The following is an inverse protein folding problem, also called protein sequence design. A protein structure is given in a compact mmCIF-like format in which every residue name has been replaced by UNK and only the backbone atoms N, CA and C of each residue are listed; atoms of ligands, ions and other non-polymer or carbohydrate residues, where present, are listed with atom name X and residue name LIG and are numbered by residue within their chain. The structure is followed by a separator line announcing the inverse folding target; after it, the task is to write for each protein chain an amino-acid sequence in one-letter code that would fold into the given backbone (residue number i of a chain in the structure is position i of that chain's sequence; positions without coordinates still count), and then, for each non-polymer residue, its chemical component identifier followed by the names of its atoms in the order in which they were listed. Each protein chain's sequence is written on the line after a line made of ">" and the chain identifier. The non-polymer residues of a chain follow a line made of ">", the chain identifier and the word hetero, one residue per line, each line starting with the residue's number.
data_IF_601422629172
#
_entry.id   IF_601422629172
#
_cell.length_a   1.000
_cell.length_b   1.000
_cell.length_c   1.000
_cell.angle_alpha   90.00
_cell.angle_beta   90.00
_cell.angle_gamma   90.00
#
_symmetry.space_group_name_H-M   'P 1'
#
loop_
_entity.id
_entity.type
_entity.pdbx_description
1 polymer ?
#
# COMPACT_ATOMS: atom_id res chain seq x y z
N UNK A 1 2.58 -1.45 -10.40
CA UNK A 1 1.86 -1.28 -9.03
C UNK A 1 1.54 -2.33 -8.69
N UNK A 2 1.93 -3.28 -7.31
CA UNK A 2 1.33 -4.33 -7.05
C UNK A 2 0.06 -4.07 -6.14
N UNK A 3 -0.85 -4.52 -5.98
CA UNK A 3 -2.00 -4.64 -5.09
C UNK A 3 -1.97 -6.03 -4.33
N UNK A 4 -2.26 -6.08 -3.24
CA UNK A 4 -2.56 -7.54 -2.51
C UNK A 4 -1.29 -7.90 -1.65
N UNK A 5 -1.45 -9.56 -1.64
CA UNK A 5 -0.56 -9.71 0.01
C UNK A 5 0.79 -10.40 -0.54
N UNK A 6 0.91 -10.73 -2.20
CA UNK A 6 1.73 -11.46 -2.51
C UNK A 6 2.25 -10.84 -3.48
N UNK A 7 3.89 -10.98 -3.58
CA UNK A 7 4.71 -10.12 -5.18
C UNK A 7 5.12 -11.76 -5.31
N UNK A 8 5.05 -11.90 -6.69
CA UNK A 8 6.08 -13.27 -7.34
C UNK A 8 7.57 -12.73 -8.24
N UNK A 9 8.64 -12.90 -7.50
CA UNK A 9 9.86 -12.56 -8.29
C UNK A 9 10.30 -13.31 -9.67
N UNK A 10 10.63 -12.60 -10.71
CA UNK A 10 10.55 -13.05 -11.93
C UNK A 10 11.81 -12.94 -12.35
N UNK A 11 12.91 -14.18 -12.62
CA UNK A 11 14.24 -14.21 -13.25
C UNK A 11 14.22 -14.45 -14.77
N UNK A 12 14.56 -13.89 -15.60
CA UNK A 12 14.95 -14.56 -16.79
C UNK A 12 16.40 -15.21 -16.76
N UNK A 13 16.42 -16.03 -17.18
CA UNK A 13 17.50 -17.24 -17.55
C UNK A 13 17.19 -18.10 -16.99
N UNK A 14 18.24 -19.57 -17.04
CA UNK A 14 17.96 -20.93 -16.51
C UNK A 14 19.35 -20.60 -15.47
N UNK A 15 19.12 -19.82 -14.56
CA UNK A 15 20.13 -20.21 -13.45
C UNK A 15 18.84 -21.19 -12.17
N UNK A 16 20.30 -21.12 -11.21
CA UNK A 16 19.64 -21.90 -9.70
C UNK A 16 19.44 -20.44 -8.85
N UNK A 17 17.99 -19.80 -8.79
CA UNK A 17 17.90 -18.49 -7.70
C UNK A 17 17.85 -18.48 -6.55
N UNK A 18 17.90 -17.95 -5.73
CA UNK A 18 17.52 -17.34 -4.19
C UNK A 18 16.95 -16.24 -4.27
N UNK A 19 16.04 -15.86 -3.55
CA UNK A 19 15.02 -14.61 -3.37
C UNK A 19 15.51 -14.10 -2.05
N UNK A 20 15.65 -12.89 -2.09
CA UNK A 20 14.95 -11.82 -0.78
C UNK A 20 14.68 -10.73 -1.18
N UNK A 21 13.93 -9.87 0.15
CA UNK A 21 13.52 -8.50 0.00
C UNK A 21 14.42 -7.95 0.66
N UNK A 22 15.09 -8.44 1.86
CA UNK A 22 15.91 -7.49 2.81
C UNK A 22 17.58 -7.57 2.48
N UNK A 23 17.72 -8.36 1.36
CA UNK A 23 19.43 -8.86 1.30
C UNK A 23 19.84 -9.32 2.37
N UNK A 24 19.41 -10.60 3.17
CA UNK A 24 20.28 -10.40 4.48
C UNK A 24 19.90 -12.37 4.19
N UNK A 25 18.45 -12.52 4.42
CA UNK A 25 17.28 -13.52 4.54
C UNK A 25 17.08 -14.01 3.05
N UNK A 26 17.85 -14.94 2.53
CA UNK A 26 17.70 -15.77 1.07
C UNK A 26 16.74 -16.82 1.07
N UNK A 27 15.56 -17.00 0.54
CA UNK A 27 14.75 -18.53 0.08
C UNK A 27 14.59 -19.13 -1.27
N UNK A 28 14.46 -20.14 -1.33
CA UNK A 28 13.97 -20.65 -3.19
C UNK A 28 13.06 -20.33 -3.28
N UNK A 29 11.84 -19.94 -2.34
CA UNK A 29 10.66 -19.27 -3.38
C UNK A 29 10.87 -18.13 -3.49
N UNK A 30 10.42 -18.20 -4.91
CA UNK A 30 10.27 -16.58 -5.39
C UNK A 30 8.99 -15.32 -4.97
N UNK A 31 7.93 -16.36 -4.53
CA UNK A 31 6.64 -15.74 -3.67
C UNK A 31 6.54 -15.19 -2.16
N UNK A 32 6.36 -14.09 -2.25
CA UNK A 32 6.75 -13.36 -1.01
C UNK A 32 5.45 -12.89 -0.27
N UNK A 33 5.41 -12.65 0.84
CA UNK A 33 3.79 -12.29 1.25
C UNK A 33 4.01 -10.74 1.90
N UNK A 34 3.57 -9.84 1.45
CA UNK A 34 3.41 -8.41 2.22
C UNK A 34 2.39 -7.80 2.26
N UNK A 35 1.73 -7.56 3.27
CA UNK A 35 1.11 -7.15 4.42
C UNK A 35 1.47 -5.67 4.46
N UNK A 36 1.90 -4.67 4.06
CA UNK A 36 2.46 -3.30 4.42
C UNK A 36 2.39 -2.99 2.94
N UNK A 37 1.72 -1.38 2.97
CA UNK A 37 2.06 -0.76 1.50
C UNK A 37 3.76 0.07 1.93
N UNK A 38 4.30 0.44 0.84
CA UNK A 38 5.36 0.93 0.89
C UNK A 38 6.27 0.53 -0.37
N UNK A 39 7.61 1.01 -0.24
CA UNK A 39 8.61 0.76 -1.37
C UNK A 39 9.62 -0.13 -0.60
N UNK A 40 9.84 -1.26 -1.65
CA UNK A 40 10.56 -2.89 -1.22
C UNK A 40 11.53 -3.13 -2.66
N UNK A 41 12.97 -3.84 -2.25
CA UNK A 41 13.80 -3.71 -2.90
C UNK A 41 13.67 -5.78 -3.30
N UNK A 42 13.80 -6.19 -4.31
CA UNK A 42 13.44 -7.68 -4.49
C UNK A 42 14.91 -7.95 -4.98
N UNK A 43 15.57 -9.15 -4.57
CA UNK A 43 16.62 -9.90 -4.79
C UNK A 43 16.40 -10.68 -5.27
N UNK A 44 17.78 -11.37 -6.44
CA UNK A 44 17.91 -12.31 -7.29
C UNK A 44 19.10 -12.97 -7.34
N UNK A 45 19.98 -13.67 -6.22
CA UNK A 45 21.02 -14.36 -6.42
C UNK A 45 21.42 -15.59 -7.18
N UNK A 46 22.05 -15.83 -7.95
CA UNK A 46 22.85 -16.93 -8.61
C UNK A 46 23.68 -18.23 -7.38
N UNK A 47 22.57 -18.74 -6.98
CA UNK A 47 23.45 -20.09 -6.73
C UNK A 47 25.12 -20.36 -7.07
N UNK A 48 24.87 -20.08 -8.41
CA UNK A 48 25.99 -20.73 -9.08
C UNK A 48 27.17 -19.34 -9.20
N UNK A 49 26.75 -18.30 -8.50
CA UNK A 49 28.26 -17.61 -8.63
C UNK A 49 28.44 -16.57 -9.87
N UNK A 50 27.21 -16.43 -10.65
CA UNK A 50 26.61 -15.52 -11.60
C UNK A 50 26.42 -14.45 -11.25
N UNK A 51 26.19 -13.88 -9.92
CA UNK A 51 25.92 -12.99 -9.98
C UNK A 51 24.91 -12.26 -9.41
N UNK A 52 24.29 -11.31 -9.27
CA UNK A 52 23.05 -11.13 -7.90
C UNK A 52 22.04 -9.44 -8.70
N UNK A 53 20.89 -9.66 -8.60
CA UNK A 53 20.58 -8.55 -9.27
C UNK A 53 19.17 -8.03 -8.20
N UNK A 54 18.90 -6.54 -8.63
CA UNK A 54 17.83 -6.12 -7.75
C UNK A 54 17.04 -4.87 -8.50
N UNK A 55 16.03 -5.09 -7.72
CA UNK A 55 15.06 -4.40 -8.83
C UNK A 55 14.02 -3.82 -7.39
N UNK A 56 13.92 -2.41 -7.66
CA UNK A 56 12.93 -1.29 -6.47
C UNK A 56 11.04 -1.43 -6.99
N UNK A 57 10.38 -2.07 -6.29
CA UNK A 57 9.38 -2.28 -6.40
C UNK A 57 8.31 -1.60 -5.46
N UNK A 58 7.20 -0.85 -5.61
CA UNK A 58 6.01 -0.05 -4.76
C UNK A 58 4.92 -1.00 -4.63
N UNK A 59 4.24 -1.20 -3.20
CA UNK A 59 3.20 -1.61 -3.34
C UNK A 59 1.94 -0.89 -2.18
N UNK A 60 0.87 -0.79 -2.45
CA UNK A 60 -0.24 0.04 -2.05
C UNK A 60 -1.15 -1.39 -1.40
N UNK A 61 -1.15 -0.57 -0.34
CA UNK A 61 -2.09 -1.35 0.71
C UNK A 61 -3.38 -0.09 0.79
N UNK A 62 -4.72 -0.42 1.20
CA UNK A 62 -5.78 -0.11 1.60
C UNK A 62 -6.18 -0.68 2.34
N UNK A 63 -5.81 -0.07 4.02
CA UNK A 63 -6.09 -0.47 5.27
C UNK A 63 -8.04 -0.41 5.02
N UNK A 64 -8.74 -1.62 5.93
CA UNK A 64 -10.05 -2.09 6.00
C UNK A 64 -10.24 -0.84 6.80
N UNK A 65 -9.86 -0.79 8.36
CA UNK A 65 -10.22 -0.21 9.32
C UNK A 65 -9.66 0.87 9.48
N UNK A 66 -9.43 1.81 10.57
CA UNK A 66 -8.87 2.40 11.64
C UNK A 66 -9.63 2.84 12.69
N UNK A 67 -8.58 3.35 13.89
CA UNK A 67 -9.40 3.43 15.12
C UNK A 67 -8.90 4.69 15.74
N UNK A 68 -9.50 5.45 15.55
CA UNK A 68 -8.86 7.33 15.80
C UNK A 68 -9.03 7.25 17.55
N UNK A 69 -8.66 6.58 18.13
CA UNK A 69 -8.51 6.73 19.87
C UNK A 69 -7.44 7.43 20.63
N UNK A 70 -6.61 7.51 19.63
CA UNK A 70 -5.07 8.84 19.87
C UNK A 70 -4.32 7.64 20.67
N UNK A 71 -4.52 6.41 21.18
CA UNK A 71 -3.15 5.16 21.64
C UNK A 71 -2.19 5.20 20.84
N UNK A 72 -1.98 5.73 19.41
CA UNK A 72 -1.10 5.84 18.63
C UNK A 72 -1.04 4.74 17.48
N UNK A 73 -2.21 3.66 17.61
CA UNK A 73 -2.29 2.59 17.11
C UNK A 73 -3.30 3.04 15.80
N UNK A 74 -3.25 3.14 14.37
CA UNK A 74 -4.46 2.93 13.91
C UNK A 74 -5.07 3.97 13.96
N UNK A 75 -4.71 5.34 14.21
CA UNK A 75 -5.10 6.60 14.68
C UNK A 75 -5.65 7.46 12.93
N UNK A 76 -5.14 7.03 12.21
CA UNK A 76 -4.79 7.70 10.76
C UNK A 76 -5.55 6.39 9.50
N UNK A 77 -6.18 6.92 8.56
CA UNK A 77 -6.34 6.47 7.62
C UNK A 77 -5.49 6.94 6.50
N UNK A 78 -5.06 6.37 5.36
CA UNK A 78 -4.21 6.67 3.93
C UNK A 78 -4.18 5.09 3.64
N UNK A 79 -3.89 5.61 1.77
CA UNK A 79 -3.57 4.42 1.06
C UNK A 79 -1.32 4.47 1.38
N UNK A 80 -1.29 2.92 2.13
CA UNK A 80 -0.29 3.01 2.41
C UNK A 80 0.65 2.76 1.33
N UNK A 81 1.71 3.67 0.84
CA UNK A 81 2.63 3.44 -0.37
C UNK A 81 2.18 4.88 -1.30
N UNK A 82 1.01 5.35 -1.08
CA UNK A 82 0.61 6.52 -2.12
C UNK A 82 1.83 7.49 -2.31
N UNK A 83 2.63 7.64 -1.17
CA UNK A 83 3.78 8.55 -0.95
C UNK A 83 5.08 8.29 -2.11
N UNK A 84 5.02 7.43 -2.82
CA UNK A 84 5.76 6.88 -3.57
C UNK A 84 5.75 6.89 -5.25
N UNK A 85 4.10 7.32 -5.24
CA UNK A 85 3.63 7.71 -6.56
C UNK A 85 3.35 8.93 -6.48
N UNK A 86 4.11 9.63 -7.53
CA UNK A 86 3.53 11.27 -7.32
C UNK A 86 2.47 11.77 -8.15
N UNK A 87 1.26 12.35 -7.87
CA UNK A 87 0.40 12.78 -8.93
C UNK A 87 -0.69 11.88 -8.22
N UNK A 88 -0.75 10.56 -7.46
CA UNK A 88 -1.43 10.09 -7.18
C UNK A 88 -2.13 10.82 -5.74
N UNK A 89 -4.02 9.99 -5.74
CA UNK A 89 -5.21 10.93 -4.87
C UNK A 89 -6.28 10.20 -4.46
N UNK A 90 -6.32 10.16 -3.07
CA UNK A 90 -7.55 9.62 -2.90
C UNK A 90 -8.61 10.16 -2.20
N UNK A 91 -9.56 10.11 -2.68
CA UNK A 91 -10.74 10.99 -2.03
C UNK A 91 -11.71 10.05 -0.87
N UNK A 92 -12.40 10.57 0.15
CA UNK A 92 -13.25 9.50 1.04
C UNK A 92 -14.16 10.30 0.71
N UNK A 93 -15.09 9.75 0.55
CA UNK A 93 -16.86 10.14 0.88
C UNK A 93 -17.55 9.60 1.97
N UNK A 94 -18.74 9.73 2.41
CA UNK A 94 -19.81 9.45 3.04
C UNK A 94 -20.27 8.46 2.40
N UNK A 95 -21.47 7.44 3.73
CA UNK A 95 -22.29 6.83 2.86
C UNK A 95 -23.28 7.36 1.81
N UNK A 96 -23.63 8.72 1.72
CA UNK A 96 -24.70 9.78 0.63
C UNK A 96 -23.58 10.13 -0.06
N UNK A 97 -22.23 9.58 -0.22
CA UNK A 97 -21.58 10.30 -1.37
C UNK A 97 -21.09 12.06 -0.64
N UNK A 98 -20.85 12.25 -0.26
CA UNK A 98 -20.86 13.29 0.12
C UNK A 98 -19.36 13.29 0.49
N UNK A 99 -18.13 14.09 -0.37
CA UNK A 99 -16.70 14.38 -0.54
C UNK A 99 -16.36 14.87 0.85
N UNK A 100 -16.07 14.29 1.83
CA UNK A 100 -15.23 14.47 2.59
C UNK A 100 -13.69 14.97 3.16
N UNK A 101 -12.56 14.79 2.27
CA UNK A 101 -11.48 15.05 2.28
C UNK A 101 -10.68 14.16 1.26
N UNK A 102 -9.71 15.28 0.17
CA UNK A 102 -8.77 14.40 -0.20
C UNK A 102 -7.48 14.57 0.24
N UNK A 103 -6.72 13.43 0.27
CA UNK A 103 -5.31 13.17 0.73
C UNK A 103 -4.67 13.14 -0.65
N UNK A 104 -3.03 13.55 -0.49
CA UNK A 104 -2.32 13.43 -1.64
C UNK A 104 -0.74 13.19 -0.68
N UNK A 105 0.36 12.61 -1.22
CA UNK A 105 1.83 12.32 -0.51
C UNK A 105 1.21 11.30 0.82
N UNK A 106 1.72 12.06 1.53
CA UNK A 106 1.78 11.45 2.96
C UNK A 106 0.97 11.96 4.13
N UNK A 107 -0.58 12.42 3.27
CA UNK A 107 -1.43 13.13 4.26
C UNK A 107 -2.27 12.02 4.66
N UNK A 108 -2.96 12.06 5.96
CA UNK A 108 -3.58 11.37 6.43
C UNK A 108 -5.30 11.91 6.79
N UNK A 109 -6.40 10.78 7.09
CA UNK A 109 -7.41 11.26 7.67
C UNK A 109 -7.01 10.63 9.28
N UNK A 110 -7.86 11.47 9.91
CA UNK A 110 -8.33 11.03 10.96
C UNK A 110 -9.86 10.71 11.55
N UNK A 111 -10.38 11.05 10.79
CA UNK A 111 -12.13 10.69 10.92
C UNK A 111 -12.42 12.06 11.34
N UNK A 112 -12.26 13.21 11.19
CA UNK A 112 -13.13 14.46 11.55
C UNK A 112 -13.20 15.05 10.06
N UNK A 113 -14.48 15.66 10.04
CA UNK A 113 -15.07 16.56 8.90
C UNK A 113 -15.16 18.02 9.78
N UNK A 114 -14.14 19.07 9.16
CA UNK A 114 -14.73 20.46 9.58
C UNK A 114 -14.63 20.50 11.49
N UNK A 115 -13.77 19.42 12.12
CA UNK A 115 -13.01 19.69 13.64
C UNK A 115 -14.00 19.07 13.92
N UNK A 116 -15.27 18.23 13.50
CA UNK A 116 -16.04 17.36 14.30
C UNK A 116 -15.81 15.57 13.87
N UNK A 117 -15.80 14.83 15.19
CA UNK A 117 -15.70 13.66 14.96
C UNK A 117 -16.64 12.79 14.60
N UNK A 118 -16.58 12.47 13.00
CA UNK A 118 -17.34 11.64 12.39
C UNK A 118 -17.69 10.25 12.82
N UNK A 119 -19.21 9.68 12.76
CA UNK A 119 -19.75 8.39 13.54
C UNK A 119 -18.69 7.27 13.09
N UNK A 120 -18.81 5.96 13.90
CA UNK A 120 -18.51 4.98 13.79
C UNK A 120 -19.31 4.11 12.50
N UNK A 121 -18.86 3.97 11.47
CA UNK A 121 -19.74 3.22 10.57
C UNK A 121 -18.25 3.44 9.05
N UNK A 122 -19.04 3.32 7.83
CA UNK A 122 -17.67 2.30 6.66
C UNK A 122 -18.16 4.14 6.09
N UNK A 123 -16.67 3.72 5.30
CA UNK A 123 -16.83 5.14 4.40
C UNK A 123 -16.43 4.53 3.07
N UNK A 124 -16.30 5.20 2.18
CA UNK A 124 -15.59 4.74 1.25
C UNK A 124 -14.95 5.81 -0.02
N UNK A 125 -13.65 5.08 -0.93
CA UNK A 125 -12.85 5.97 -1.16
C UNK A 125 -12.71 5.51 -2.61
N UNK A 126 -12.01 6.25 -3.62
CA UNK A 126 -11.68 6.79 -5.16
C UNK A 126 -10.37 6.98 -4.91
N UNK A 127 -9.09 5.83 -5.36
CA UNK A 127 -7.84 6.29 -5.30
C UNK A 127 -7.81 6.12 -6.65
N UNK A 128 -7.09 7.43 -7.53
CA UNK A 128 -6.87 7.49 -8.53
C UNK A 128 -4.91 7.46 -8.89
N UNK A 129 -4.37 7.51 -9.74
CA UNK A 129 -3.16 7.67 -10.23
C UNK A 129 -2.74 8.64 -11.14
N UNK A 130 -1.62 9.38 -11.39
CA UNK A 130 -1.25 10.68 -12.15
C UNK A 130 -2.04 10.61 -13.59
N UNK A 131 -2.16 9.37 -13.62
CA UNK A 131 -2.30 9.42 -15.24
C UNK A 131 -4.06 9.65 -15.34
N UNK A 132 -5.36 9.59 -14.40
CA UNK A 132 -6.40 9.56 -14.58
C UNK A 132 -7.10 8.65 -15.06
N UNK A 133 -6.74 7.68 -15.54
CA UNK A 133 -7.06 6.14 -16.08
C UNK A 133 -7.19 4.85 -14.58
N UNK A 134 -6.11 5.09 -14.10
CA UNK A 134 -5.91 3.62 -13.03
C UNK A 134 -6.75 4.01 -11.91
N UNK A 135 -8.11 3.35 -11.71
CA UNK A 135 -8.85 4.21 -10.27
C UNK A 135 -9.06 3.01 -9.44
N UNK A 136 -8.81 2.47 -8.57
CA UNK A 136 -9.81 1.92 -7.31
C UNK A 136 -10.36 2.24 -6.45
N UNK A 137 -12.11 1.75 -6.24
CA UNK A 137 -12.71 2.01 -5.46
C UNK A 137 -12.90 1.05 -4.26
N UNK A 138 -13.37 1.63 -3.38
CA UNK A 138 -13.70 0.58 -1.96
C UNK A 138 -14.08 1.25 -0.63
N UNK A 139 -13.82 0.49 0.17
CA UNK A 139 -14.69 1.09 1.21
C UNK A 139 -13.47 0.92 2.50
N UNK A 140 -13.75 1.44 3.80
CA UNK A 140 -13.08 0.67 4.99
C UNK A 140 -14.10 1.52 6.24
N UNK A 141 -13.47 0.83 7.77
CA UNK A 141 -14.51 1.35 8.36
C UNK A 141 -13.36 2.40 9.44
N UNK A 142 -14.46 3.17 10.23
CA UNK A 142 -14.32 3.93 11.18
C UNK A 142 -14.82 3.65 12.34
N UNK A 143 -13.91 3.21 12.95
CA UNK A 143 -14.40 2.52 14.51
C UNK A 143 -13.71 3.23 15.92
N UNK A 144 -14.76 3.44 17.18
CA UNK A 144 -13.94 4.54 17.83
C UNK A 144 -14.75 3.98 19.01
#
# INVERSE_FOLDING_TARGET
>A
IVKGSSVTIITSGNGDYEYSLNNVTFQDSNVFEITTGGQYTAYANDKNGCGKDSKIFDVLSFPKFFTPNNDGFNDYWTVEGMQFYKGSKVTIFDKFGKLLIQLQGSNTWNGTFKGKNLPSTDYWYVFTLDDNQTETRGHFTLKR
#
